data_IF_143165811139
#
_entry.id   IF_143165811139
#
_cell.length_a   1.000
_cell.length_b   1.000
_cell.length_c   1.000
_cell.angle_alpha   90.00
_cell.angle_beta   90.00
_cell.angle_gamma   90.00
#
_symmetry.space_group_name_H-M   'P 1'
#
loop_
_entity.id
_entity.type
_entity.pdbx_description
1 polymer ?
#
# COMPACT_ATOMS: atom_id res chain seq x y z
N UNK A 1 3.82 2.78 -11.27
CA UNK A 1 2.31 2.17 -10.67
C UNK A 1 2.01 2.68 -9.62
N UNK A 2 0.81 2.86 -9.43
CA UNK A 2 0.19 3.50 -8.02
C UNK A 2 -1.19 2.06 -7.50
N UNK A 3 -0.95 1.18 -6.79
CA UNK A 3 -2.06 0.81 -6.21
C UNK A 3 -2.86 1.26 -4.77
N UNK A 4 -3.89 1.47 -5.18
CA UNK A 4 -4.87 3.07 -4.05
C UNK A 4 -6.17 1.89 -4.00
N UNK A 5 -6.45 0.70 -4.21
CA UNK A 5 -7.49 0.48 -4.36
C UNK A 5 -7.94 0.06 -3.11
N UNK A 6 -8.78 -0.20 -2.29
CA UNK A 6 -9.58 -0.38 -0.65
C UNK A 6 -10.85 -0.55 -0.52
N UNK A 7 -11.50 -1.94 -0.21
CA UNK A 7 -13.05 -1.93 0.42
C UNK A 7 -12.99 -1.57 2.24
N UNK A 8 -13.37 -0.25 2.35
CA UNK A 8 -13.93 0.14 3.79
C UNK A 8 -15.18 -0.10 4.64
N UNK A 9 -14.99 -0.87 5.19
CA UNK A 9 -16.50 -1.16 6.01
C UNK A 9 -16.09 -1.72 7.47
N UNK A 10 -17.15 -1.30 7.94
CA UNK A 10 -17.18 -1.60 9.66
C UNK A 10 -17.50 -3.12 9.51
N UNK A 11 -16.74 -4.09 10.49
CA UNK A 11 -16.43 -5.02 10.50
C UNK A 11 -16.53 -5.39 11.98
N UNK A 12 -16.49 -6.88 12.77
CA UNK A 12 -15.94 -7.47 13.90
C UNK A 12 -16.02 -9.30 13.49
N UNK A 13 -14.93 -9.77 14.45
CA UNK A 13 -15.46 -11.09 14.52
C UNK A 13 -16.35 -12.02 14.57
N UNK A 14 -17.44 -11.35 15.09
CA UNK A 14 -18.64 -11.66 15.37
C UNK A 14 -19.38 -11.79 13.96
N UNK A 15 -19.10 -10.38 13.23
CA UNK A 15 -20.09 -10.33 12.28
C UNK A 15 -19.35 -10.65 10.40
N UNK A 16 -18.23 -10.56 10.99
CA UNK A 16 -17.39 -11.09 9.69
C UNK A 16 -17.31 -12.13 8.99
N UNK A 17 -17.88 -12.61 8.06
CA UNK A 17 -17.97 -14.29 7.34
C UNK A 17 -16.20 -14.37 6.82
N UNK A 18 -16.40 -15.44 6.28
CA UNK A 18 -14.53 -16.11 6.10
C UNK A 18 -14.87 -15.66 4.60
N UNK A 19 -16.48 -15.98 3.82
CA UNK A 19 -16.59 -15.27 2.31
C UNK A 19 -16.34 -13.44 2.25
N UNK A 20 -16.61 -12.93 3.24
CA UNK A 20 -16.65 -11.61 3.10
C UNK A 20 -14.82 -11.34 3.16
N UNK A 21 -14.37 -11.63 4.34
CA UNK A 21 -12.83 -11.63 4.42
C UNK A 21 -12.43 -12.33 3.11
N UNK A 22 -12.60 -13.04 2.82
CA UNK A 22 -11.89 -13.27 1.76
C UNK A 22 -12.22 -12.49 0.12
N UNK A 23 -13.20 -11.88 0.35
CA UNK A 23 -13.81 -10.78 -0.61
C UNK A 23 -13.00 -9.65 -1.00
N UNK A 24 -12.78 -9.26 0.45
CA UNK A 24 -12.50 -7.99 0.63
C UNK A 24 -10.62 -8.27 0.41
N UNK A 25 -10.07 -9.04 0.98
CA UNK A 25 -8.96 -9.03 0.86
C UNK A 25 -8.52 -9.16 -1.14
N UNK A 26 -9.00 -9.67 -1.85
CA UNK A 26 -8.88 -9.50 -3.15
C UNK A 26 -9.01 -8.05 -3.62
N UNK A 27 -9.76 -7.60 -3.44
CA UNK A 27 -9.15 -5.83 -3.31
C UNK A 27 -8.83 -5.36 -2.18
N UNK A 28 -8.60 -5.60 -0.82
CA UNK A 28 -7.30 -4.95 -0.04
C UNK A 28 -5.80 -5.56 -0.33
N UNK A 29 -5.79 -6.52 -0.80
CA UNK A 29 -4.12 -6.91 -0.98
C UNK A 29 -3.98 -8.01 -2.55
N UNK A 30 -4.55 -8.58 -2.56
CA UNK A 30 -4.53 -9.80 -3.89
C UNK A 30 -4.29 -9.19 -5.09
N UNK A 31 -5.19 -7.99 -5.17
CA UNK A 31 -4.82 -7.20 -6.32
C UNK A 31 -3.61 -6.50 -6.59
N UNK A 32 -3.29 -5.83 -5.32
CA UNK A 32 -1.84 -5.50 -5.74
C UNK A 32 -0.75 -6.39 -6.27
N UNK A 33 -0.96 -7.78 -5.86
CA UNK A 33 -0.09 -8.42 -6.48
C UNK A 33 -0.10 -8.86 -7.80
N UNK A 34 -1.37 -9.29 -8.49
CA UNK A 34 -1.92 -9.14 -9.46
C UNK A 34 -1.63 -7.73 -10.37
N UNK A 35 -1.61 -6.20 -9.90
CA UNK A 35 -1.06 -5.26 -10.51
C UNK A 35 0.38 -5.28 -10.97
N UNK A 36 1.24 -5.68 -9.61
CA UNK A 36 2.46 -6.08 -9.62
C UNK A 36 2.85 -7.05 -10.66
N UNK A 37 2.55 -8.00 -11.12
CA UNK A 37 2.99 -9.03 -11.83
C UNK A 37 2.75 -8.53 -13.25
N UNK A 38 1.79 -7.42 -13.62
CA UNK A 38 1.17 -6.92 -15.22
C UNK A 38 2.39 -5.90 -15.02
N UNK A 39 2.62 -5.12 -14.35
CA UNK A 39 4.09 -3.94 -14.75
C UNK A 39 5.20 -4.58 -14.51
N UNK A 40 5.24 -6.07 -13.83
CA UNK A 40 6.73 -6.15 -13.04
C UNK A 40 7.72 -6.55 -14.46
N UNK A 41 7.25 -7.16 -15.74
CA UNK A 41 8.08 -7.85 -16.87
C UNK A 41 8.42 -6.38 -17.84
N UNK A 42 7.94 -5.92 -17.81
CA UNK A 42 8.20 -4.27 -18.56
C UNK A 42 8.89 -3.17 -17.49
N UNK A 43 8.97 -2.91 -16.66
CA UNK A 43 9.93 -2.28 -15.49
C UNK A 43 10.87 -2.73 -15.75
N UNK A 44 10.97 -4.51 -15.65
CA UNK A 44 12.68 -5.09 -15.13
C UNK A 44 13.20 -5.48 -16.68
N UNK A 45 12.74 -5.31 -18.01
CA UNK A 45 13.01 -4.75 -19.13
C UNK A 45 13.69 -3.24 -19.62
N UNK A 46 13.40 -2.70 -18.77
CA UNK A 46 13.90 -1.24 -18.86
C UNK A 46 14.80 -0.87 -17.67
N UNK A 47 14.85 -2.15 -16.40
CA UNK A 47 15.89 -1.19 -15.44
C UNK A 47 15.14 -0.25 -14.52
N UNK A 48 14.11 0.00 -14.56
CA UNK A 48 13.71 1.27 -14.06
C UNK A 48 11.93 1.31 -13.69
N UNK A 49 11.70 1.74 -12.62
CA UNK A 49 10.46 1.52 -12.41
C UNK A 49 9.69 2.15 -11.23
N UNK A 50 8.66 2.81 -10.94
CA UNK A 50 8.04 2.99 -9.66
C UNK A 50 7.05 2.23 -9.11
N UNK A 51 6.84 1.59 -7.97
CA UNK A 51 5.76 0.85 -7.38
C UNK A 51 5.27 1.85 -6.24
N UNK A 52 4.51 2.09 -5.70
CA UNK A 52 3.71 2.46 -4.85
C UNK A 52 2.13 1.60 -4.63
N UNK A 53 2.16 1.53 -3.19
CA UNK A 53 1.25 0.81 -2.13
C UNK A 53 0.67 1.81 -1.38
N UNK A 54 -0.93 2.15 -1.16
CA UNK A 54 -1.27 2.68 -0.35
C UNK A 54 -1.57 1.57 0.75
N UNK A 55 -1.19 2.37 1.80
CA UNK A 55 -1.04 1.50 3.14
C UNK A 55 -2.05 2.25 4.17
N UNK A 56 -1.76 1.79 5.14
CA UNK A 56 -2.44 2.32 6.31
C UNK A 56 -2.37 1.94 7.73
N UNK A 57 -2.75 3.12 8.48
CA UNK A 57 -2.40 3.04 10.07
C UNK A 57 -2.86 1.82 10.53
N UNK A 58 -3.94 1.12 9.98
CA UNK A 58 -4.74 0.06 10.81
C UNK A 58 -3.68 -0.99 10.75
N UNK A 59 -2.57 -1.27 9.84
CA UNK A 59 -1.36 -1.96 9.88
C UNK A 59 -0.16 -2.24 11.10
N UNK A 60 -0.75 -1.05 11.90
CA UNK A 60 0.78 -0.25 13.05
C UNK A 60 -0.25 -0.64 13.96
N UNK A 61 -1.24 0.07 13.80
CA UNK A 61 -2.36 -0.03 15.09
C UNK A 61 -4.07 -0.84 14.91
N UNK A 62 -4.02 -1.59 14.89
CA UNK A 62 -5.26 -2.68 14.65
C UNK A 62 -6.32 -2.02 15.67
N UNK A 63 -7.53 -2.33 14.80
CA UNK A 63 -8.75 -1.90 15.26
C UNK A 63 -9.82 -3.40 15.17
N UNK A 64 -10.24 -3.43 15.93
CA UNK A 64 -11.59 -4.38 16.32
C UNK A 64 -12.99 -4.13 15.64
N UNK A 65 -12.95 -3.18 14.95
CA UNK A 65 -13.97 -2.75 13.67
C UNK A 65 -13.69 -1.98 12.66
N UNK A 66 -12.46 -3.14 12.14
CA UNK A 66 -12.03 -2.64 11.16
C UNK A 66 -11.14 -3.87 10.62
N UNK A 67 -11.59 -5.65 11.21
CA UNK A 67 -10.58 -6.52 10.67
C UNK A 67 -9.99 -7.04 9.45
N UNK A 68 -11.16 -6.50 8.65
CA UNK A 68 -11.11 -7.02 7.07
C UNK A 68 -9.76 -6.07 6.54
N UNK A 69 -10.11 -4.62 6.51
CA UNK A 69 -9.12 -3.28 6.03
C UNK A 69 -8.09 -3.66 7.07
N UNK A 70 -7.47 -4.04 8.42
CA UNK A 70 -6.69 -3.99 8.71
C UNK A 70 -5.73 -5.05 8.28
N UNK A 71 -6.16 -6.36 7.82
CA UNK A 71 -5.35 -8.01 7.48
C UNK A 71 -5.10 -7.00 5.85
N UNK A 72 -6.20 -6.60 5.46
CA UNK A 72 -5.69 -6.26 4.03
C UNK A 72 -4.30 -5.18 4.14
N UNK A 73 -4.30 -4.29 5.16
CA UNK A 73 -3.53 -3.25 5.02
C UNK A 73 -2.08 -3.50 5.56
N UNK A 74 -2.12 -4.42 6.46
CA UNK A 74 -0.63 -4.84 6.80
C UNK A 74 -0.24 -6.41 6.14
N UNK A 75 -1.24 -6.83 5.28
CA UNK A 75 -0.44 -7.14 3.68
C UNK A 75 -0.09 -6.79 2.63
N UNK A 76 -0.41 -5.13 2.91
CA UNK A 76 -0.11 -4.70 1.69
C UNK A 76 1.56 -3.97 1.87
N UNK A 77 1.46 -3.94 3.74
CA UNK A 77 2.77 -3.53 3.95
C UNK A 77 3.95 -4.49 4.10
N UNK A 78 3.46 -5.78 4.21
CA UNK A 78 4.22 -7.17 4.46
C UNK A 78 4.71 -6.79 2.88
N UNK A 79 4.55 -6.79 1.50
CA UNK A 79 4.22 -7.18 0.26
C UNK A 79 5.78 -6.09 -0.22
N UNK A 80 5.06 -4.86 0.38
CA UNK A 80 6.35 -3.18 0.66
C UNK A 80 7.78 -4.47 0.57
N UNK A 81 7.61 -4.22 2.30
CA UNK A 81 8.70 -4.61 2.69
C UNK A 81 9.37 -5.55 2.37
N UNK A 82 8.85 -6.56 1.96
CA UNK A 82 9.33 -8.42 1.57
C UNK A 82 9.67 -8.06 0.21
N UNK A 83 9.47 -7.16 -0.54
CA UNK A 83 9.59 -7.47 -2.19
C UNK A 83 10.89 -6.53 -2.81
N UNK A 84 11.10 -5.13 -1.60
CA UNK A 84 11.94 -3.89 -2.15
C UNK A 84 13.06 -4.66 -2.44
N UNK A 85 14.04 -5.22 -1.47
CA UNK A 85 15.21 -5.56 -1.90
C UNK A 85 15.40 -6.23 -3.10
N UNK A 86 14.60 -6.82 -3.46
CA UNK A 86 14.61 -7.79 -4.67
C UNK A 86 13.88 -6.99 -5.51
N UNK A 87 13.43 -6.17 -5.89
CA UNK A 87 13.35 -5.29 -6.66
C UNK A 87 14.21 -4.07 -7.33
N UNK A 88 14.77 -3.70 -5.88
CA UNK A 88 15.93 -2.74 -6.11
C UNK A 88 17.21 -3.10 -6.88
N UNK A 89 17.42 -4.30 -6.41
CA UNK A 89 18.74 -4.95 -7.48
C UNK A 89 18.56 -4.74 -8.64
N UNK A 90 16.98 -5.47 -9.23
CA UNK A 90 16.30 -5.15 -10.94
C UNK A 90 16.37 -3.09 -11.43
N UNK A 91 16.65 -2.35 -10.50
CA UNK A 91 16.04 -0.79 -10.62
C UNK A 91 14.96 -0.49 -10.63
N UNK A 92 14.34 -1.32 -9.78
CA UNK A 92 12.70 -0.30 -9.50
C UNK A 92 12.93 -0.11 -8.24
N UNK A 93 11.78 0.80 -7.86
CA UNK A 93 11.35 1.44 -6.52
C UNK A 93 9.99 0.75 -6.04
N UNK A 94 10.11 0.42 -5.29
CA UNK A 94 8.93 -0.49 -4.40
C UNK A 94 8.87 0.69 -3.34
N UNK A 95 7.84 1.27 -2.92
CA UNK A 95 7.89 1.90 -1.48
C UNK A 95 5.58 1.48 -1.42
N UNK A 96 5.61 1.89 0.20
CA UNK A 96 4.15 1.89 0.36
C UNK A 96 4.21 3.19 1.64
N UNK A 97 2.90 3.82 1.30
CA UNK A 97 2.71 5.38 2.18
C UNK A 97 1.32 4.73 3.16
N UNK A 98 2.21 4.74 4.49
CA UNK A 98 0.92 3.84 5.90
C UNK A 98 0.40 5.49 6.09
N UNK A 99 -0.90 5.87 5.75
CA UNK A 99 -1.45 6.60 6.03
C UNK A 99 -2.33 6.29 7.04
N UNK A 100 -2.24 7.06 8.67
CA UNK A 100 -2.51 7.09 9.56
C UNK A 100 -3.43 8.17 10.05
N UNK A 101 -4.31 8.21 9.10
CA UNK A 101 -5.79 9.01 9.24
C UNK A 101 -6.93 8.67 9.19
N UNK A 102 -7.61 9.79 9.15
CA UNK A 102 -9.09 10.08 7.92
C UNK A 102 -8.32 10.89 7.13
N UNK A 103 -8.25 10.42 5.77
CA UNK A 103 -8.10 11.25 4.58
C UNK A 103 -9.50 12.47 4.34
N UNK A 104 -9.24 13.77 4.50
CA UNK A 104 -10.74 14.68 4.13
C UNK A 104 -9.32 15.79 3.56
N UNK A 105 -10.43 16.68 2.96
CA UNK A 105 -9.90 18.02 2.44
C UNK A 105 -10.06 18.77 3.87
N UNK A 106 -8.80 20.18 3.61
CA UNK A 106 -8.52 21.17 4.65
C UNK A 106 -7.90 20.40 5.97
N UNK A 107 -7.36 19.09 6.38
CA UNK A 107 -6.91 18.11 7.31
C UNK A 107 -5.69 18.31 6.78
N UNK A 108 -4.65 17.86 8.34
CA UNK A 108 -3.81 17.26 8.26
C UNK A 108 -3.78 15.93 7.13
N UNK A 109 -4.29 15.46 6.76
CA UNK A 109 -4.54 13.77 5.89
C UNK A 109 -5.15 14.27 4.19
N UNK A 110 -5.02 15.80 4.29
CA UNK A 110 -5.56 16.11 2.85
C UNK A 110 -5.12 15.47 1.84
N UNK A 111 -6.16 15.36 0.76
CA UNK A 111 -5.69 14.50 -0.07
C UNK A 111 -4.53 15.22 -0.85
N UNK A 112 -4.36 16.21 -1.40
CA UNK A 112 -3.08 16.66 -2.21
C UNK A 112 -2.03 16.76 -1.16
N UNK A 113 -2.14 17.13 -0.17
CA UNK A 113 -0.63 17.03 0.63
C UNK A 113 -0.30 15.44 0.73
N UNK A 114 -1.25 14.44 0.65
CA UNK A 114 -0.81 12.70 0.53
C UNK A 114 -0.65 12.71 -0.95
N UNK A 115 -0.92 13.15 -1.84
CA UNK A 115 -0.62 13.18 -3.37
C UNK A 115 1.20 13.80 -3.49
N UNK A 116 1.21 14.45 -2.56
CA UNK A 116 2.39 14.97 -2.96
C UNK A 116 3.77 14.26 -2.27
N UNK A 117 3.86 13.58 -1.12
CA UNK A 117 4.68 11.99 -0.36
C UNK A 117 4.84 11.25 -1.89
N UNK A 118 3.59 10.37 -2.85
CA UNK A 118 3.61 9.91 -4.05
C UNK A 118 4.36 10.23 -4.61
N UNK A 119 4.52 11.37 -5.06
CA UNK A 119 5.52 12.26 -6.24
C UNK A 119 7.15 12.31 -5.81
N UNK A 120 7.16 12.86 -4.29
CA UNK A 120 8.55 12.76 -3.79
C UNK A 120 8.95 11.64 -3.80
N UNK A 121 8.58 10.10 -3.02
CA UNK A 121 9.09 9.41 -3.67
C UNK A 121 9.12 8.50 -4.85
N UNK A 122 8.56 8.85 -5.81
CA UNK A 122 9.04 8.33 -7.39
C UNK A 122 10.00 9.16 -7.48
N UNK A 123 10.18 10.56 -7.13
CA UNK A 123 11.27 11.48 -7.36
C UNK A 123 12.88 10.71 -6.86
N UNK A 124 12.78 9.83 -5.61
CA UNK A 124 13.93 9.39 -5.31
C UNK A 124 14.76 8.67 -6.28
N UNK A 125 16.34 8.85 -6.21
CA UNK A 125 17.15 8.08 -6.52
C UNK A 125 17.38 6.57 -5.72
N UNK A 126 18.29 5.70 -6.25
CA UNK A 126 18.27 4.33 -5.40
C UNK A 126 19.25 4.63 -4.35
N UNK A 127 19.65 5.82 -4.11
CA UNK A 127 20.53 5.70 -2.77
C UNK A 127 19.89 6.52 -1.47
N UNK A 128 18.44 6.95 -1.97
CA UNK A 128 17.69 7.39 -1.30
C UNK A 128 16.76 6.74 -0.83
N UNK A 129 16.19 5.62 -1.63
CA UNK A 129 14.74 4.86 -1.68
C UNK A 129 14.46 4.42 -0.46
N UNK A 130 13.22 5.38 -0.30
CA UNK A 130 12.34 4.90 1.62
C UNK A 130 11.60 3.65 0.88
N UNK A 131 11.26 2.63 1.71
CA UNK A 131 10.08 1.45 1.07
C UNK A 131 8.65 1.67 1.87
N UNK A 132 9.26 2.65 2.90
CA UNK A 132 7.44 3.21 3.95
C UNK A 132 8.01 4.12 4.06
N UNK A 133 6.86 4.90 4.08
CA UNK A 133 6.82 6.60 4.33
C UNK A 133 5.49 6.54 5.31
N UNK A 134 5.71 6.67 6.98
CA UNK A 134 4.59 6.63 7.56
C UNK A 134 4.07 8.09 7.75
N UNK A 135 2.67 8.36 7.14
CA UNK A 135 2.07 9.77 7.34
C UNK A 135 1.30 9.90 8.53
N UNK A 136 1.69 10.65 9.14
CA UNK A 136 1.07 10.85 10.49
C UNK A 136 0.97 12.11 11.02
#
# INVERSE_FOLDING_TARGET
MIYNAALLKLDSVMSLTTKDLVQDFKVNAAGAISAIQQVLPGMQQQKSGTILLTGGGLALYPSPQLISLGIGKAAIRYLALGLAEELKADGIHLATVTICGTIAPDTKFDPDAIAQVYWQLHQQTPETWQVEYVYQ
#
